data_IF_610925205411
#
_entry.id   IF_610925205411
#
_cell.length_a   1.000
_cell.length_b   1.000
_cell.length_c   1.000
_cell.angle_alpha   90.00
_cell.angle_beta   90.00
_cell.angle_gamma   90.00
#
_symmetry.space_group_name_H-M   'P 1'
#
loop_
_entity.id
_entity.type
_entity.pdbx_description
1 polymer ?
#
# COMPACT_ATOMS: atom_id res chain seq x y z
N UNK A 1 9.72 -3.18 1.80
CA UNK A 1 9.42 -2.44 3.30
C UNK A 1 7.87 -2.25 3.48
N UNK A 2 6.93 -2.19 4.52
CA UNK A 2 5.54 -1.86 4.46
C UNK A 2 5.62 -0.41 4.75
N UNK A 3 4.44 -0.36 4.33
CA UNK A 3 4.00 1.37 4.41
C UNK A 3 2.29 0.71 4.53
N UNK A 4 1.43 1.54 5.57
CA UNK A 4 0.13 0.91 5.37
C UNK A 4 -0.08 -0.59 5.65
N UNK A 5 -0.86 -1.07 6.87
CA UNK A 5 -1.22 -2.56 7.06
C UNK A 5 -2.92 -2.86 7.21
N UNK A 6 -3.29 -3.33 5.89
CA UNK A 6 -4.57 -3.42 6.12
C UNK A 6 -5.66 -2.41 6.24
N UNK A 7 -4.97 -1.32 5.04
CA UNK A 7 -5.76 0.32 5.35
C UNK A 7 -7.52 -0.06 4.57
N UNK A 8 -7.33 -1.36 3.37
CA UNK A 8 -7.99 -0.83 2.45
C UNK A 8 -9.88 -1.05 2.67
N UNK A 9 -10.42 -1.92 3.79
CA UNK A 9 -11.28 -2.32 4.32
C UNK A 9 -11.40 -0.49 4.77
N UNK A 10 -10.74 0.45 5.69
CA UNK A 10 -11.21 1.49 6.28
C UNK A 10 -10.76 2.47 4.87
N UNK A 11 -9.84 2.52 4.14
CA UNK A 11 -10.01 3.62 2.81
C UNK A 11 -11.39 3.51 2.23
N UNK A 12 -12.01 2.52 1.77
CA UNK A 12 -13.52 2.16 1.09
C UNK A 12 -14.39 3.06 2.12
N UNK A 13 -14.08 2.86 3.18
CA UNK A 13 -15.63 3.06 4.06
C UNK A 13 -15.39 5.53 4.11
N UNK A 14 -14.10 5.02 4.21
CA UNK A 14 -13.90 7.01 3.88
C UNK A 14 -13.92 7.46 2.46
N UNK A 15 -13.98 6.28 1.21
CA UNK A 15 -14.13 6.82 0.02
C UNK A 15 -12.80 7.96 -0.24
N UNK A 16 -13.07 9.05 -1.30
CA UNK A 16 -12.65 9.95 -1.34
C UNK A 16 -11.26 10.18 -0.65
N UNK A 17 -11.66 10.00 0.40
CA UNK A 17 -10.54 10.97 1.75
C UNK A 17 -9.53 9.60 2.30
N UNK A 18 -10.26 8.38 2.31
CA UNK A 18 -9.56 7.45 2.07
C UNK A 18 -8.13 7.15 1.33
N UNK A 19 -8.61 6.67 -0.10
CA UNK A 19 -8.08 7.05 -1.38
C UNK A 19 -7.00 7.93 -1.54
N UNK A 20 -7.28 9.62 -0.96
CA UNK A 20 -6.24 10.19 -1.02
C UNK A 20 -5.27 10.24 -0.09
N UNK A 21 -5.51 9.77 0.74
CA UNK A 21 -4.66 9.17 1.82
C UNK A 21 -3.72 8.22 1.64
N UNK A 22 -4.38 6.92 1.24
CA UNK A 22 -3.61 6.17 0.75
C UNK A 22 -2.43 6.47 -0.55
N UNK A 23 -3.02 7.49 -1.39
CA UNK A 23 -1.86 7.82 -2.69
C UNK A 23 -1.18 8.88 -1.98
N UNK A 24 -1.36 9.73 -0.82
CA UNK A 24 -0.44 10.83 -0.15
C UNK A 24 0.66 9.35 0.83
N UNK A 25 0.28 8.21 0.91
CA UNK A 25 1.25 7.38 1.97
C UNK A 25 2.25 6.76 0.59
N UNK A 26 1.80 6.45 0.20
CA UNK A 26 2.62 5.55 -1.48
C UNK A 26 3.32 6.96 -1.81
N UNK A 27 3.19 7.70 -1.79
CA UNK A 27 4.01 9.14 -2.80
C UNK A 27 5.30 9.20 -1.42
N UNK A 28 4.79 9.56 -0.30
CA UNK A 28 5.72 10.19 1.05
C UNK A 28 6.68 9.07 1.03
N UNK A 29 6.24 7.47 0.91
CA UNK A 29 7.42 6.04 1.16
C UNK A 29 8.05 5.65 0.34
N UNK A 30 7.75 6.61 -1.08
CA UNK A 30 8.12 6.08 -2.33
C UNK A 30 9.92 7.46 -2.43
N UNK A 31 9.37 8.65 -2.08
CA UNK A 31 10.35 9.91 -1.91
C UNK A 31 10.77 9.89 -0.79
N UNK A 32 11.37 9.02 0.13
CA UNK A 32 12.71 8.40 1.38
C UNK A 32 13.48 7.84 0.62
N UNK A 33 13.33 7.68 -0.98
CA UNK A 33 14.57 6.79 -2.15
C UNK A 33 15.15 6.05 -1.33
N UNK A 34 14.33 4.62 -0.67
CA UNK A 34 15.14 3.55 0.01
C UNK A 34 15.75 2.54 -0.97
N UNK A 35 15.80 2.80 -1.96
CA UNK A 35 16.63 2.33 -3.32
C UNK A 35 15.91 0.33 -3.11
N UNK A 36 15.01 0.02 -2.18
CA UNK A 36 13.87 -1.13 -2.16
C UNK A 36 12.39 -0.64 -2.46
N UNK A 37 11.84 -1.54 -2.54
CA UNK A 37 10.49 -1.90 -3.13
C UNK A 37 9.60 -1.33 -1.99
N UNK A 38 8.20 -1.16 -1.71
CA UNK A 38 7.59 -0.32 -0.98
C UNK A 38 6.09 -1.79 -1.18
N UNK A 39 5.71 -1.97 0.05
CA UNK A 39 4.29 -3.11 -0.09
C UNK A 39 3.03 -2.18 0.58
N UNK A 40 1.97 -2.15 0.37
CA UNK A 40 0.80 -1.88 1.47
C UNK A 40 0.07 -3.31 0.96
N UNK A 41 -0.20 -3.67 2.50
CA UNK A 41 -1.19 -5.03 2.61
C UNK A 41 -2.10 -4.99 2.39
N UNK A 42 -3.24 -5.92 2.14
CA UNK A 42 -4.61 -6.01 1.67
C UNK A 42 -5.35 -4.45 1.20
N UNK A 43 -4.46 -3.67 0.05
CA UNK A 43 -4.42 -2.51 -0.55
C UNK A 43 -5.02 -3.12 -1.82
N UNK A 44 -5.83 -3.21 -2.68
CA UNK A 44 -6.12 -3.74 -3.64
C UNK A 44 -5.45 -2.62 -4.85
N UNK A 45 -5.57 -1.69 -4.29
CA UNK A 45 -5.73 -0.43 -5.40
C UNK A 45 -4.48 0.54 -4.92
N UNK A 46 -3.37 -0.43 -4.24
CA UNK A 46 -1.69 0.33 -3.76
C UNK A 46 -1.41 0.83 -4.85
N UNK A 47 -1.17 2.33 -4.82
CA UNK A 47 -0.52 2.99 -6.40
C UNK A 47 0.87 2.82 -6.98
N UNK A 48 1.43 2.65 -8.25
CA UNK A 48 2.53 2.42 -8.36
C UNK A 48 4.13 3.15 -7.87
N UNK A 49 5.07 3.24 -7.70
CA UNK A 49 5.23 1.38 -7.64
C UNK A 49 5.50 0.55 -6.61
N UNK A 50 3.98 0.68 -5.71
CA UNK A 50 3.87 0.05 -4.25
C UNK A 50 3.26 -1.05 -4.79
N UNK A 51 4.63 -2.36 -4.16
CA UNK A 51 3.21 -2.94 -4.45
C UNK A 51 2.12 -3.79 -3.48
N UNK A 52 0.88 -4.01 -4.35
CA UNK A 52 -0.44 -4.56 -3.59
C UNK A 52 0.25 -6.29 -3.07
N UNK A 53 0.30 -6.34 -1.81
CA UNK A 53 0.32 -7.96 -1.02
C UNK A 53 -1.42 -8.26 -0.89
N UNK A 54 -1.63 -9.05 -1.47
CA UNK A 54 -3.11 -9.58 -0.95
C UNK A 54 -2.93 -10.73 0.25
N UNK A 55 -3.56 -10.42 0.85
CA UNK A 55 -3.38 -11.03 2.64
C UNK A 55 -2.98 -13.02 2.38
N UNK A 56 -3.18 -13.14 1.47
CA UNK A 56 -2.79 -14.61 0.75
C UNK A 56 -1.81 -14.92 0.15
N UNK A 57 -0.38 -13.94 -0.32
CA UNK A 57 0.70 -14.31 -1.09
C UNK A 57 1.88 -14.02 -0.33
N UNK A 58 1.68 -13.75 0.46
CA UNK A 58 3.29 -13.97 1.82
C UNK A 58 3.54 -15.62 2.10
N UNK A 59 3.29 -16.19 1.36
CA UNK A 59 3.76 -17.60 0.52
C UNK A 59 4.15 -17.88 -0.44
N UNK A 60 4.53 -16.98 -1.55
CA UNK A 60 4.69 -17.10 -3.06
C UNK A 60 6.71 -16.30 -3.03
N UNK A 61 7.25 -15.79 -2.27
CA UNK A 61 8.50 -15.39 -2.23
C UNK A 61 9.33 -16.72 -1.39
N UNK A 62 9.00 -17.33 -0.52
CA UNK A 62 9.83 -18.68 -0.60
C UNK A 62 10.05 -19.46 -1.53
#
# INVERSE_FOLDING_TARGET
MLIENEYGPQGRALGASGHAYSNWAAKMAVGLGTGVPWVMCKEDDAPDPVVSEPSRDLARFT
#
